data_IF_284083831785
#
_entry.id   IF_284083831785
#
_cell.length_a   1.000
_cell.length_b   1.000
_cell.length_c   1.000
_cell.angle_alpha   90.00
_cell.angle_beta   90.00
_cell.angle_gamma   90.00
#
_symmetry.space_group_name_H-M   'P 1'
#
loop_
_entity.id
_entity.type
_entity.pdbx_description
1 polymer ?
#
# COMPACT_ATOMS: atom_id res chain seq x y z
N UNK A 1 22.50 -15.95 -70.66
CA UNK A 1 22.25 -15.45 -69.16
C UNK A 1 23.18 -15.72 -68.12
N UNK A 2 24.24 -14.60 -67.55
CA UNK A 2 25.17 -14.80 -66.83
C UNK A 2 24.19 -15.00 -65.13
N UNK A 3 24.31 -16.03 -64.54
CA UNK A 3 23.90 -16.34 -63.26
C UNK A 3 24.47 -14.93 -62.42
N UNK A 4 23.78 -14.30 -61.97
CA UNK A 4 24.59 -13.36 -60.65
C UNK A 4 25.40 -14.64 -59.75
N UNK A 5 26.58 -14.43 -59.62
CA UNK A 5 27.89 -15.06 -58.66
C UNK A 5 27.78 -13.98 -57.38
N UNK A 6 26.64 -14.24 -56.43
CA UNK A 6 26.77 -13.55 -55.08
C UNK A 6 28.31 -13.30 -54.58
N UNK A 7 28.74 -12.52 -54.42
CA UNK A 7 29.98 -12.36 -53.08
C UNK A 7 30.26 -12.91 -52.39
N UNK A 8 31.14 -13.91 -51.82
CA UNK A 8 31.46 -14.47 -50.54
C UNK A 8 31.15 -13.78 -49.28
N UNK A 9 31.60 -12.51 -49.79
CA UNK A 9 31.90 -10.92 -48.65
C UNK A 9 29.83 -10.74 -48.60
N UNK A 10 29.15 -10.41 -49.47
CA UNK A 10 27.70 -10.12 -49.08
C UNK A 10 27.15 -11.18 -48.23
N UNK A 11 27.23 -12.56 -48.45
CA UNK A 11 26.90 -13.72 -48.09
C UNK A 11 27.46 -13.79 -46.09
N UNK A 12 28.87 -13.37 -46.24
CA UNK A 12 29.05 -13.29 -44.80
C UNK A 12 28.15 -12.02 -44.29
N UNK A 13 28.38 -11.06 -44.19
CA UNK A 13 27.46 -9.71 -44.09
C UNK A 13 25.78 -10.31 -43.75
N UNK A 14 25.39 -10.74 -44.80
CA UNK A 14 24.04 -11.22 -44.34
C UNK A 14 23.92 -11.96 -43.24
N UNK A 15 24.64 -13.17 -43.23
CA UNK A 15 24.87 -14.17 -41.84
C UNK A 15 25.22 -13.47 -40.72
N UNK A 16 25.97 -12.51 -40.57
CA UNK A 16 26.61 -11.82 -39.59
C UNK A 16 25.52 -10.84 -39.17
N UNK A 17 24.81 -10.19 -39.83
CA UNK A 17 23.49 -9.25 -39.00
C UNK A 17 22.28 -9.76 -38.93
N UNK A 18 22.42 -11.23 -39.41
CA UNK A 18 20.87 -11.91 -38.84
C UNK A 18 21.09 -12.41 -37.77
N UNK A 19 22.57 -13.28 -37.33
CA UNK A 19 22.63 -13.69 -36.03
C UNK A 19 22.86 -12.74 -35.18
N UNK A 20 23.05 -11.67 -34.95
CA UNK A 20 22.74 -10.29 -34.43
C UNK A 20 21.51 -9.91 -34.04
N UNK A 21 20.38 -10.00 -34.48
CA UNK A 21 19.14 -10.03 -34.99
C UNK A 21 18.17 -10.83 -33.70
N UNK A 22 19.68 -12.44 -34.04
CA UNK A 22 18.59 -13.24 -33.64
C UNK A 22 18.68 -13.33 -31.70
N UNK A 23 19.71 -12.36 -31.69
CA UNK A 23 19.64 -12.14 -29.86
C UNK A 23 19.62 -11.62 -28.94
N UNK A 24 17.95 -10.72 -29.56
CA UNK A 24 17.57 -9.73 -28.80
C UNK A 24 16.71 -10.86 -27.49
N UNK A 25 17.27 -11.49 -26.61
CA UNK A 25 16.97 -11.81 -25.27
C UNK A 25 15.46 -11.09 -24.69
N UNK A 26 13.84 -11.44 -25.12
CA UNK A 26 13.35 -10.75 -24.61
C UNK A 26 13.41 -10.72 -22.72
N UNK A 27 14.46 -10.59 -22.57
CA UNK A 27 14.55 -9.81 -20.78
C UNK A 27 12.92 -9.94 -20.30
N UNK A 28 12.48 -11.08 -20.19
CA UNK A 28 11.27 -10.88 -19.36
C UNK A 28 11.58 -10.30 -17.97
N UNK A 29 10.29 -8.86 -18.47
CA UNK A 29 10.54 -8.13 -17.17
C UNK A 29 9.84 -8.77 -16.13
N UNK A 30 11.08 -9.41 -14.64
CA UNK A 30 10.42 -9.98 -13.41
C UNK A 30 9.41 -9.19 -13.09
N UNK A 31 8.49 -9.37 -13.09
CA UNK A 31 6.69 -8.68 -12.30
C UNK A 31 7.32 -8.32 -11.30
N UNK A 32 7.35 -7.01 -10.35
CA UNK A 32 8.24 -6.78 -9.35
C UNK A 32 7.37 -7.70 -8.20
N UNK A 33 7.80 -8.30 -7.20
CA UNK A 33 6.76 -9.03 -6.23
C UNK A 33 6.46 -8.41 -5.26
N UNK A 34 4.69 -8.03 -5.55
CA UNK A 34 4.09 -7.09 -4.43
C UNK A 34 4.23 -7.35 -3.35
N UNK A 35 4.93 -5.70 -2.44
CA UNK A 35 5.16 -5.74 -0.87
C UNK A 35 4.08 -6.30 -0.02
N UNK A 36 4.12 -7.02 0.94
CA UNK A 36 3.51 -6.83 2.62
C UNK A 36 3.30 -6.08 2.87
N UNK A 37 2.24 -5.87 3.16
CA UNK A 37 1.98 -4.30 4.13
C UNK A 37 1.52 -4.79 5.45
N UNK A 38 2.27 -4.09 6.37
CA UNK A 38 1.43 -4.39 8.00
C UNK A 38 1.23 -2.68 7.92
N UNK A 39 0.30 -2.98 8.52
CA UNK A 39 -0.78 -1.21 9.31
C UNK A 39 -0.43 -1.46 10.82
N UNK A 40 0.21 -0.55 11.31
CA UNK A 40 0.34 -0.69 12.98
C UNK A 40 -0.55 0.38 13.06
N UNK A 41 -1.98 0.73 14.31
CA UNK A 41 -2.63 1.73 14.23
C UNK A 41 -2.38 1.43 15.81
N UNK A 42 -1.81 2.70 16.52
CA UNK A 42 -1.91 2.90 17.81
C UNK A 42 -3.11 3.07 18.54
N UNK A 43 -3.76 2.92 19.17
CA UNK A 43 -5.00 3.17 19.71
C UNK A 43 -4.87 4.84 21.51
N UNK A 44 -5.41 5.86 20.84
CA UNK A 44 -5.35 7.00 21.94
C UNK A 44 -4.06 7.15 21.84
N UNK A 45 -2.75 7.01 21.32
CA UNK A 45 -1.31 7.92 21.32
C UNK A 45 -0.97 9.06 20.81
N UNK A 46 -1.35 9.97 21.79
CA UNK A 46 -0.65 11.53 21.61
C UNK A 46 0.06 11.53 21.45
N UNK A 47 0.82 13.29 20.44
CA UNK A 47 1.82 13.63 19.75
C UNK A 47 3.01 13.44 20.93
N UNK A 48 2.79 13.80 21.84
CA UNK A 48 3.50 13.93 23.16
C UNK A 48 4.26 12.50 23.61
N UNK A 49 3.50 11.24 23.09
CA UNK A 49 3.75 10.08 23.63
C UNK A 49 4.95 9.41 22.85
N UNK A 50 5.57 10.13 21.42
CA UNK A 50 6.81 9.64 20.71
C UNK A 50 7.85 10.33 20.89
N UNK A 51 8.84 9.85 21.38
CA UNK A 51 10.07 9.94 22.02
C UNK A 51 11.05 11.19 20.54
N UNK A 52 11.14 10.49 19.63
CA UNK A 52 11.61 11.31 18.21
C UNK A 52 11.00 12.64 18.30
N UNK A 53 10.09 12.79 18.64
CA UNK A 53 9.17 14.16 18.48
C UNK A 53 9.05 15.31 19.93
N UNK A 54 10.08 14.52 21.43
CA UNK A 54 10.36 15.35 22.46
C UNK A 54 8.91 14.65 23.25
N UNK A 55 8.72 13.84 23.15
CA UNK A 55 8.18 12.68 24.25
C UNK A 55 8.84 12.09 25.03
N UNK A 56 8.36 12.20 26.37
CA UNK A 56 8.72 11.83 27.71
C UNK A 56 8.92 10.02 27.61
N UNK A 57 8.25 9.14 27.09
CA UNK A 57 8.32 7.56 26.17
C UNK A 57 9.40 7.21 25.79
N UNK A 58 10.25 6.03 26.16
CA UNK A 58 11.44 5.75 25.10
C UNK A 58 10.36 4.50 24.06
N UNK A 59 10.52 5.15 22.88
CA UNK A 59 10.12 4.52 21.75
C UNK A 59 10.96 3.94 21.17
N UNK A 60 12.13 3.32 21.22
CA UNK A 60 13.48 3.13 20.28
C UNK A 60 13.21 2.38 19.33
N UNK A 61 12.09 1.19 18.93
CA UNK A 61 11.81 0.74 18.00
C UNK A 61 11.10 1.43 16.88
N UNK A 62 10.20 2.51 17.42
CA UNK A 62 9.61 3.31 16.34
C UNK A 62 10.93 4.73 16.07
N UNK A 63 11.30 4.91 16.77
CA UNK A 63 12.41 6.21 16.42
C UNK A 63 12.92 5.35 14.84
N UNK A 64 13.64 3.77 15.46
CA UNK A 64 14.33 3.09 14.35
C UNK A 64 13.37 3.12 12.74
N UNK A 65 11.94 2.51 13.35
CA UNK A 65 11.27 2.41 11.83
C UNK A 65 11.30 3.94 11.48
N UNK A 66 11.18 5.38 12.02
CA UNK A 66 10.96 6.30 11.70
C UNK A 66 12.30 6.80 10.96
N UNK A 67 13.58 6.40 11.32
CA UNK A 67 15.08 7.00 10.78
C UNK A 67 14.99 5.65 9.91
N UNK A 68 14.67 4.76 9.53
CA UNK A 68 14.83 3.92 8.66
C UNK A 68 13.82 4.18 7.32
N UNK A 69 12.74 4.90 7.75
CA UNK A 69 11.87 5.17 6.90
C UNK A 69 11.23 6.59 6.30
N UNK A 70 10.14 6.95 6.31
CA UNK A 70 9.56 8.53 6.10
C UNK A 70 8.52 8.95 7.16
N UNK A 71 9.18 9.70 7.92
CA UNK A 71 8.16 10.21 9.28
C UNK A 71 7.54 11.45 8.34
N UNK A 72 6.14 11.59 8.58
CA UNK A 72 5.57 12.64 8.53
C UNK A 72 4.73 13.33 9.82
N UNK A 73 5.99 14.27 10.04
CA UNK A 73 5.53 15.39 11.33
C UNK A 73 4.37 16.42 11.71
N UNK A 74 3.49 16.13 10.29
CA UNK A 74 2.63 16.98 10.16
C UNK A 74 0.50 16.06 9.21
N UNK A 75 1.33 14.78 9.87
CA UNK A 75 0.01 14.12 9.56
C UNK A 75 -1.31 13.68 10.73
N UNK A 76 -2.38 14.09 10.35
CA UNK A 76 -3.41 14.45 11.57
C UNK A 76 -4.35 13.14 11.25
N UNK A 77 -4.70 12.36 12.45
CA UNK A 77 -6.28 11.67 12.37
C UNK A 77 -7.19 12.12 12.08
N UNK A 78 -8.28 11.62 10.82
CA UNK A 78 -9.29 11.88 10.23
C UNK A 78 -10.77 11.87 10.87
N UNK A 79 -10.54 11.86 12.21
CA UNK A 79 -11.26 12.31 13.52
C UNK A 79 -11.09 12.82 15.06
N UNK A 80 -11.40 13.13 15.65
CA UNK A 80 -10.75 13.41 17.20
C UNK A 80 -11.04 12.17 17.91
N UNK A 81 -11.87 11.11 17.82
CA UNK A 81 -12.08 10.04 18.49
C UNK A 81 -12.26 9.06 17.56
N UNK A 82 -12.26 7.83 18.51
CA UNK A 82 -11.85 6.51 17.51
C UNK A 82 -12.03 6.00 16.29
N UNK A 83 -13.89 6.14 16.44
CA UNK A 83 -15.14 5.60 15.32
C UNK A 83 -14.68 6.12 14.19
N UNK A 84 -14.65 7.98 14.11
CA UNK A 84 -14.71 8.73 13.13
C UNK A 84 -12.94 8.27 12.35
N UNK A 85 -12.09 8.35 13.06
CA UNK A 85 -10.82 8.31 13.18
C UNK A 85 -10.67 6.70 12.34
N UNK A 86 -10.89 5.35 12.79
CA UNK A 86 -10.75 4.45 12.08
C UNK A 86 -11.71 4.47 10.37
N UNK A 87 -13.01 5.18 10.44
CA UNK A 87 -13.74 5.73 9.54
C UNK A 87 -12.72 5.83 8.29
N UNK A 88 -12.49 7.25 8.59
CA UNK A 88 -11.65 7.69 7.86
C UNK A 88 -10.38 7.13 6.90
N UNK A 89 -9.74 6.36 8.08
CA UNK A 89 -8.74 5.32 7.63
C UNK A 89 -9.00 4.09 6.66
N UNK A 90 -9.73 3.78 7.26
CA UNK A 90 -10.78 2.35 6.71
C UNK A 90 -11.23 2.44 5.33
N UNK A 91 -12.11 3.67 5.13
CA UNK A 91 -12.22 4.34 3.66
C UNK A 91 -11.74 5.47 3.08
N UNK A 92 -10.68 5.98 2.94
CA UNK A 92 -10.17 7.43 2.31
C UNK A 92 -10.97 8.37 2.54
N UNK A 93 -12.12 8.59 3.18
CA UNK A 93 -13.03 9.73 3.13
C UNK A 93 -13.40 10.23 4.54
N UNK A 94 -13.76 11.52 4.31
CA UNK A 94 -14.06 12.08 5.55
C UNK A 94 -15.39 11.45 6.23
N UNK A 95 -14.71 11.02 7.86
CA UNK A 95 -15.49 10.39 8.39
C UNK A 95 -17.39 10.84 8.47
N UNK A 96 -17.57 12.24 8.37
CA UNK A 96 -19.24 12.56 8.29
C UNK A 96 -19.82 12.54 7.37
N UNK A 97 -19.02 11.94 6.09
CA UNK A 97 -19.07 11.11 4.66
C UNK A 97 -20.09 9.96 4.81
N UNK A 98 -19.41 9.36 5.70
CA UNK A 98 -19.88 8.31 5.61
C UNK A 98 -20.75 7.86 7.41
N UNK A 99 -21.58 9.00 7.70
CA UNK A 99 -22.42 8.71 9.20
C UNK A 99 -21.42 8.77 10.29
N UNK A 100 -20.27 8.77 10.25
CA UNK A 100 -19.68 8.53 11.70
C UNK A 100 -18.74 10.03 12.44
N UNK A 101 -19.68 10.78 12.73
CA UNK A 101 -19.62 11.80 13.44
C UNK A 101 -19.40 11.66 14.47
N UNK A 102 -19.37 10.74 15.85
CA UNK A 102 -18.87 10.72 17.21
C UNK A 102 -18.45 9.21 17.43
N UNK A 103 -17.75 9.51 18.58
CA UNK A 103 -17.56 7.66 18.90
C UNK A 103 -18.66 7.11 19.03
N UNK A 104 -18.77 5.59 18.80
CA UNK A 104 -20.10 4.55 19.02
C UNK A 104 -19.80 3.38 20.09
N UNK A 105 -20.40 3.82 20.89
CA UNK A 105 -20.40 2.88 21.81
C UNK A 105 -20.53 1.33 21.41
N UNK A 106 -20.32 0.78 22.56
CA UNK A 106 -20.70 -0.78 22.56
C UNK A 106 -22.22 -1.06 22.19
N UNK A 107 -22.31 -2.30 20.68
CA UNK A 107 -23.72 -2.58 20.67
C UNK A 107 -24.72 -1.29 20.06
N UNK A 108 -23.70 -0.24 19.45
CA UNK A 108 -24.40 0.85 19.00
C UNK A 108 -25.13 0.71 17.41
N UNK A 109 -26.12 0.49 17.24
CA UNK A 109 -26.76 0.15 15.89
C UNK A 109 -26.64 1.06 14.72
N UNK A 110 -25.76 2.00 14.89
CA UNK A 110 -25.14 2.21 13.75
C UNK A 110 -23.81 2.13 13.43
N UNK A 111 -23.30 1.30 11.78
CA UNK A 111 -22.28 0.70 11.66
C UNK A 111 -21.10 1.87 10.90
N UNK A 112 -20.38 1.76 10.40
CA UNK A 112 -19.92 1.35 8.89
C UNK A 112 -20.82 0.90 7.83
N UNK A 113 -21.21 2.08 7.14
CA UNK A 113 -22.33 1.10 5.89
C UNK A 113 -21.31 0.02 5.53
N UNK A 114 -22.08 -1.15 4.82
CA UNK A 114 -21.76 -2.22 4.09
C UNK A 114 -21.47 -1.56 2.58
N UNK A 115 -21.73 -0.55 2.15
CA UNK A 115 -22.23 -0.46 0.65
C UNK A 115 -20.07 0.74 0.65
N UNK A 116 -19.82 0.81 1.73
CA UNK A 116 -18.77 1.59 1.54
C UNK A 116 -17.09 0.68 1.44
N UNK A 117 -16.48 0.51 0.54
CA UNK A 117 -15.15 -0.18 0.21
C UNK A 117 -14.10 0.00 1.02
N UNK A 118 -13.67 -0.27 1.52
CA UNK A 118 -12.50 -1.08 2.98
C UNK A 118 -11.20 -0.57 2.11
N UNK A 119 -10.34 -0.19 2.65
CA UNK A 119 -8.89 -0.71 2.56
C UNK A 119 -8.58 -2.07 2.19
N UNK A 120 -8.76 -2.55 3.27
CA UNK A 120 -8.98 -4.20 2.91
C UNK A 120 -9.61 -4.80 1.68
N UNK A 121 -10.92 -4.29 1.35
CA UNK A 121 -11.60 -4.90 0.11
C UNK A 121 -10.97 -4.52 -1.21
N UNK A 122 -10.39 -2.88 -0.87
CA UNK A 122 -9.26 -2.67 -2.12
C UNK A 122 -8.30 -3.54 -2.19
N UNK A 123 -7.43 -3.86 -1.42
CA UNK A 123 -6.28 -4.46 -1.68
C UNK A 123 -7.00 -6.08 -1.99
N UNK A 124 -7.81 -6.30 -1.43
CA UNK A 124 -8.26 -8.03 -1.72
C UNK A 124 -8.55 -7.68 -3.78
N UNK A 125 -9.08 -6.65 -4.22
CA UNK A 125 -9.19 -6.61 -5.63
C UNK A 125 -7.70 -6.55 -6.24
N UNK A 126 -6.63 -6.55 -5.43
CA UNK A 126 -5.27 -6.73 -6.13
C UNK A 126 -4.84 -7.32 -6.09
N UNK A 127 -5.41 -8.67 -5.28
CA UNK A 127 -4.85 -10.26 -5.10
C UNK A 127 -4.24 -10.34 -3.72
N UNK A 128 -4.30 -9.07 -2.64
CA UNK A 128 -3.66 -9.16 -1.37
C UNK A 128 -4.40 -10.52 -0.45
N UNK A 129 -4.35 -11.08 0.44
CA UNK A 129 -4.54 -11.50 1.49
C UNK A 129 -5.22 -10.57 2.79
N UNK A 130 -5.86 -10.40 3.13
CA UNK A 130 -6.29 -9.25 4.20
C UNK A 130 -6.49 -10.04 5.81
N UNK A 131 -6.08 -9.32 7.00
CA UNK A 131 -6.57 -9.86 7.96
C UNK A 131 -6.80 -8.21 9.09
N UNK A 132 -7.63 -8.88 9.77
CA UNK A 132 -7.53 -7.48 10.86
C UNK A 132 -7.77 -8.35 12.82
N UNK A 133 -6.26 -7.44 13.35
CA UNK A 133 -6.58 -7.95 14.66
C UNK A 133 -6.46 -6.90 15.19
N UNK A 134 -7.34 -7.02 16.61
CA UNK A 134 -7.23 -6.00 17.51
C UNK A 134 -8.73 -4.69 17.16
N UNK A 135 -8.95 -4.02 17.80
CA UNK A 135 -10.13 -3.00 17.97
C UNK A 135 -10.13 -2.75 16.36
N UNK A 136 -11.77 -2.72 16.13
CA UNK A 136 -12.36 -2.56 15.11
C UNK A 136 -12.92 -1.39 15.12
N UNK A 137 -14.02 -1.28 15.64
CA UNK A 137 -14.43 0.06 16.47
C UNK A 137 -15.68 0.66 15.60
N UNK A 138 -16.08 0.33 14.17
CA UNK A 138 -16.55 0.95 13.30
C UNK A 138 -18.16 0.22 13.11
N UNK A 139 -18.27 -0.82 14.09
CA UNK A 139 -19.75 -1.42 14.00
C UNK A 139 -19.70 -2.50 15.14
N UNK A 140 -20.65 -2.53 15.83
CA UNK A 140 -20.26 -4.23 16.86
C UNK A 140 -20.89 -5.19 15.53
N UNK A 141 -20.27 -6.66 16.51
CA UNK A 141 -20.43 -8.07 15.94
C UNK A 141 -21.93 -8.31 16.53
N UNK A 142 -22.79 -8.11 15.96
CA UNK A 142 -24.21 -8.48 16.10
C UNK A 142 -24.30 -10.27 16.10
#
# INVERSE_FOLDING_TARGET
MRKPQMNRIVIFFIIFTTLCFLRCDSHEAVKPKKPNIVFLLADDMGYGDFEKIGGATETPNLNRLADDGVFFSNFYAAGPNCSPSRAGLMTGKNPAKVGMYSYRPPNHPLHLPNEEVTLAELLKTKGYQTGHIGKWHLGGLG
#
